data_IF_270197312305
#
_entry.id   IF_270197312305
#
_cell.length_a   1.000
_cell.length_b   1.000
_cell.length_c   1.000
_cell.angle_alpha   90.00
_cell.angle_beta   90.00
_cell.angle_gamma   90.00
#
_symmetry.space_group_name_H-M   'P 1'
#
loop_
_entity.id
_entity.type
_entity.pdbx_description
1 polymer ?
#
# COMPACT_ATOMS: atom_id res chain seq x y z
N UNK A 1 -39.99 77.49 -38.64
CA UNK A 1 -40.24 76.94 -37.47
C UNK A 1 -38.62 76.85 -37.02
N UNK A 2 -38.19 77.81 -36.09
CA UNK A 2 -38.15 77.76 -34.92
C UNK A 2 -36.85 76.39 -34.08
N UNK A 3 -36.13 77.33 -33.88
CA UNK A 3 -34.87 77.66 -32.65
C UNK A 3 -34.61 76.63 -32.10
N UNK A 4 -33.20 76.06 -32.05
CA UNK A 4 -32.06 76.99 -30.84
C UNK A 4 -32.13 75.66 -29.71
N UNK A 5 -31.23 75.75 -28.81
CA UNK A 5 -29.77 75.69 -28.82
C UNK A 5 -29.14 74.46 -27.69
N UNK A 6 -27.59 74.90 -27.23
CA UNK A 6 -27.33 74.25 -26.72
C UNK A 6 -27.81 74.17 -24.69
N UNK A 7 -27.55 73.24 -24.39
CA UNK A 7 -27.45 72.80 -22.71
C UNK A 7 -26.62 71.41 -22.61
N UNK A 8 -25.54 71.13 -21.39
CA UNK A 8 -25.70 71.39 -20.19
C UNK A 8 -25.83 71.06 -19.27
N UNK A 9 -25.63 70.05 -18.23
CA UNK A 9 -24.72 70.00 -16.93
C UNK A 9 -25.40 68.30 -16.73
N UNK A 10 -24.42 67.80 -16.66
CA UNK A 10 -23.90 66.86 -15.02
C UNK A 10 -25.00 66.04 -14.28
N UNK A 11 -24.96 65.08 -13.39
CA UNK A 11 -24.98 64.61 -12.86
C UNK A 11 -26.68 64.18 -12.16
N UNK A 12 -26.84 62.57 -11.69
CA UNK A 12 -26.32 61.73 -10.85
C UNK A 12 -27.22 60.69 -10.60
N UNK A 13 -26.34 59.50 -9.75
CA UNK A 13 -26.95 58.52 -9.11
C UNK A 13 -27.63 57.30 -10.45
N UNK A 14 -27.07 56.19 -9.82
CA UNK A 14 -26.62 55.21 -9.37
C UNK A 14 -28.14 54.01 -9.06
N UNK A 15 -27.95 52.75 -9.50
CA UNK A 15 -29.04 51.78 -9.06
C UNK A 15 -29.92 51.16 -9.97
N UNK A 16 -30.04 50.46 -10.78
CA UNK A 16 -30.67 49.38 -11.02
C UNK A 16 -29.30 48.41 -11.54
N UNK A 17 -28.91 47.43 -10.60
CA UNK A 17 -29.36 45.87 -10.44
C UNK A 17 -28.94 45.04 -11.39
N UNK A 18 -27.46 44.13 -11.76
CA UNK A 18 -27.84 43.08 -11.29
C UNK A 18 -27.99 42.40 -12.51
N UNK A 19 -27.10 41.15 -13.02
CA UNK A 19 -27.69 40.34 -13.88
C UNK A 19 -26.66 40.86 -15.19
N UNK A 20 -25.57 40.47 -15.64
CA UNK A 20 -24.76 39.08 -15.59
C UNK A 20 -23.95 39.66 -15.98
N UNK A 21 -22.82 39.66 -15.16
CA UNK A 21 -21.06 39.70 -14.88
C UNK A 21 -20.54 38.61 -14.98
N UNK A 22 -19.13 37.71 -15.94
CA UNK A 22 -18.43 36.56 -15.36
C UNK A 22 -19.16 35.72 -16.22
N UNK A 23 -18.81 35.78 -17.58
CA UNK A 23 -18.72 34.42 -18.87
C UNK A 23 -16.98 35.11 -19.21
N UNK A 24 -16.04 34.05 -19.35
CA UNK A 24 -14.72 34.32 -19.69
C UNK A 24 -13.51 34.92 -18.77
N UNK A 25 -13.60 33.95 -18.08
CA UNK A 25 -12.67 33.42 -17.09
C UNK A 25 -12.28 32.08 -17.31
N UNK A 26 -11.80 31.29 -18.06
CA UNK A 26 -11.43 29.95 -18.13
C UNK A 26 -10.56 29.65 -17.18
N UNK A 27 -10.99 29.36 -15.64
CA UNK A 27 -10.23 28.75 -15.19
C UNK A 27 -10.28 27.43 -15.51
N UNK A 28 -8.71 26.95 -16.28
CA UNK A 28 -8.02 26.07 -16.60
C UNK A 28 -7.38 25.12 -15.46
N UNK A 29 -8.09 24.67 -14.32
CA UNK A 29 -7.56 23.82 -13.68
C UNK A 29 -6.70 22.59 -13.92
N UNK A 30 -5.43 23.29 -14.40
CA UNK A 30 -4.30 22.00 -14.15
C UNK A 30 -4.26 21.46 -12.74
N UNK A 31 -5.00 21.24 -12.40
CA UNK A 31 -4.68 20.18 -10.94
C UNK A 31 -4.02 19.20 -11.64
N UNK A 32 -2.67 18.87 -11.59
CA UNK A 32 -1.30 18.02 -12.14
C UNK A 32 -2.70 16.63 -10.57
N UNK A 33 -2.90 15.68 -11.19
CA UNK A 33 -3.83 14.42 -10.85
C UNK A 33 -2.65 14.21 -10.38
N UNK A 34 -2.27 13.79 -8.82
CA UNK A 34 -1.27 12.67 -8.70
C UNK A 34 -1.30 11.36 -8.57
N UNK A 35 -1.43 10.63 -10.20
CA UNK A 35 -1.15 9.18 -10.32
C UNK A 35 -0.18 8.41 -8.80
N UNK A 36 -0.81 7.97 -8.66
CA UNK A 36 -0.64 7.45 -7.17
C UNK A 36 -0.44 5.59 -7.44
N UNK A 37 0.61 5.17 -7.84
CA UNK A 37 0.88 3.93 -7.74
C UNK A 37 0.74 3.63 -6.37
N UNK A 38 1.28 2.34 -6.02
CA UNK A 38 0.80 2.04 -4.69
C UNK A 38 1.85 0.52 -4.44
N UNK A 39 3.04 -0.19 -3.71
CA UNK A 39 3.29 -1.10 -3.14
C UNK A 39 4.65 -0.64 -2.67
N UNK A 40 5.05 -1.77 -1.70
CA UNK A 40 6.71 -1.85 -0.71
C UNK A 40 6.74 -3.38 -0.83
N UNK A 41 7.88 -3.28 0.19
CA UNK A 41 8.28 -5.01 -0.25
C UNK A 41 7.49 -5.77 1.01
N UNK A 42 6.72 -6.88 0.33
CA UNK A 42 6.75 -7.57 1.26
C UNK A 42 7.29 -9.23 1.44
N UNK A 43 8.75 -9.43 0.82
CA UNK A 43 9.36 -10.07 0.93
C UNK A 43 10.90 -9.62 0.76
N UNK A 44 11.91 -9.21 1.31
CA UNK A 44 12.23 -9.18 2.99
C UNK A 44 10.84 -7.82 3.14
N UNK A 45 9.85 -8.14 4.42
CA UNK A 45 8.95 -7.65 4.34
C UNK A 45 9.48 -6.04 4.69
N UNK A 46 8.92 -4.98 4.48
CA UNK A 46 9.10 -3.99 4.78
C UNK A 46 8.74 -3.02 6.50
N UNK A 47 8.87 -2.10 6.70
CA UNK A 47 8.11 -1.64 8.02
C UNK A 47 6.92 -1.50 8.32
N UNK A 48 6.86 -0.87 7.08
CA UNK A 48 5.12 -0.11 6.94
C UNK A 48 4.21 -1.37 6.77
N UNK A 49 4.90 -2.22 6.28
CA UNK A 49 3.87 -4.19 6.17
C UNK A 49 4.16 -4.84 6.89
N UNK A 50 5.42 -5.30 7.58
CA UNK A 50 5.59 -5.55 8.62
C UNK A 50 5.00 -5.27 9.95
N UNK A 51 4.49 -4.15 10.22
CA UNK A 51 3.97 -3.40 11.40
C UNK A 51 2.26 -3.46 10.72
N UNK A 52 1.95 -3.43 9.71
CA UNK A 52 0.57 -3.86 9.49
C UNK A 52 0.25 -5.53 9.62
N UNK A 53 0.97 -6.08 9.33
CA UNK A 53 1.20 -7.49 9.58
C UNK A 53 1.04 -7.99 11.18
N UNK A 54 2.12 -7.45 12.28
CA UNK A 54 1.99 -7.30 13.46
C UNK A 54 0.78 -7.06 14.28
N UNK A 55 0.13 -5.64 13.67
CA UNK A 55 -1.09 -5.28 14.09
C UNK A 55 -2.79 -5.70 14.00
N UNK A 56 -2.35 -6.54 12.66
CA UNK A 56 -3.82 -6.50 12.13
C UNK A 56 -4.00 -7.79 13.05
N UNK A 57 -5.62 -7.54 13.32
CA UNK A 57 -6.31 -8.27 14.30
C UNK A 57 -7.67 -8.74 13.47
N UNK A 58 -8.64 -9.63 14.07
CA UNK A 58 -9.26 -10.46 13.07
C UNK A 58 -10.44 -10.01 12.61
N UNK A 59 -10.49 -8.77 13.43
CA UNK A 59 -11.67 -7.69 13.59
C UNK A 59 -10.99 -6.21 12.50
N UNK A 60 -10.02 -6.70 11.91
CA UNK A 60 -9.03 -5.51 11.37
C UNK A 60 -9.01 -4.01 12.11
N UNK A 61 -9.01 -4.46 13.34
CA UNK A 61 -8.25 -3.41 14.27
C UNK A 61 -6.65 -3.20 14.11
N UNK A 62 -6.33 -2.40 14.46
CA UNK A 62 -5.00 -2.35 14.67
C UNK A 62 -4.56 -2.36 15.71
N UNK A 63 -3.70 -3.40 16.39
CA UNK A 63 -3.19 -3.70 17.83
C UNK A 63 -1.73 -3.56 17.59
N UNK A 64 -0.46 -3.22 17.15
CA UNK A 64 0.83 -3.37 17.37
C UNK A 64 1.14 -3.79 18.23
N UNK A 65 2.20 -5.19 18.65
CA UNK A 65 2.80 -5.95 19.72
C UNK A 65 4.38 -5.88 19.69
N UNK A 66 4.83 -5.32 18.53
CA UNK A 66 6.07 -5.21 18.20
C UNK A 66 6.07 -3.60 19.06
N UNK A 67 7.45 -3.42 20.11
CA UNK A 67 7.22 -2.08 20.37
C UNK A 67 7.96 -0.65 19.23
N UNK A 68 8.53 -1.11 18.62
CA UNK A 68 8.73 -0.18 17.25
C UNK A 68 7.82 0.55 16.44
N UNK A 69 6.74 -0.51 16.53
CA UNK A 69 5.42 -0.56 15.67
C UNK A 69 4.27 0.29 16.24
N UNK A 70 4.42 -0.13 17.22
CA UNK A 70 3.15 0.51 18.42
C UNK A 70 3.98 2.17 18.54
N UNK A 71 5.46 2.50 18.58
CA UNK A 71 5.79 3.92 18.94
C UNK A 71 5.40 4.28 17.78
N UNK A 72 5.65 4.02 16.44
CA UNK A 72 4.96 4.13 14.99
C UNK A 72 3.57 4.76 15.40
N UNK A 73 3.17 4.16 15.31
CA UNK A 73 1.26 4.12 15.47
C UNK A 73 0.71 5.60 16.66
N UNK A 74 1.91 5.59 17.44
CA UNK A 74 1.47 6.73 18.59
C UNK A 74 1.56 7.65 17.96
N UNK A 75 2.72 8.06 17.32
CA UNK A 75 3.31 9.12 16.44
C UNK A 75 2.56 9.61 15.64
N UNK A 76 3.17 8.63 14.64
CA UNK A 76 2.07 9.50 13.28
C UNK A 76 0.59 8.60 12.77
N UNK A 77 0.10 7.78 14.59
CA UNK A 77 -1.49 7.30 14.34
C UNK A 77 -2.07 5.61 12.96
N UNK A 78 -2.72 5.58 12.70
CA UNK A 78 -3.15 4.06 11.79
C UNK A 78 -2.98 4.00 10.74
N UNK A 79 -3.47 5.45 10.19
CA UNK A 79 -3.35 5.70 8.89
C UNK A 79 -2.04 5.01 7.89
N UNK A 80 -0.82 5.43 8.29
CA UNK A 80 -0.06 4.82 7.49
C UNK A 80 0.13 3.29 7.58
N UNK A 81 -0.94 2.54 8.59
CA UNK A 81 -0.01 0.85 8.65
C UNK A 81 -1.99 0.67 7.49
N UNK A 82 -3.08 1.16 7.21
CA UNK A 82 -3.71 0.93 6.65
C UNK A 82 -3.53 1.14 4.96
N UNK A 83 -2.66 1.98 5.06
CA UNK A 83 -2.04 2.58 3.75
C UNK A 83 -0.49 2.07 3.82
N UNK A 84 -0.39 1.06 3.94
CA UNK A 84 1.19 0.55 4.30
C UNK A 84 1.94 0.55 3.03
N UNK A 85 1.21 0.22 2.08
CA UNK A 85 1.81 0.30 -0.05
C UNK A 85 2.18 2.14 -0.11
N UNK A 86 1.76 2.85 0.59
CA UNK A 86 1.64 4.50 -0.29
C UNK A 86 2.61 5.39 -0.10
N UNK A 87 3.80 4.90 0.59
CA UNK A 87 5.52 5.32 0.62
C UNK A 87 5.60 6.12 -0.44
N UNK A 88 4.84 7.06 -0.89
CA UNK A 88 5.37 7.70 -2.09
C UNK A 88 5.90 9.04 -1.93
N UNK A 89 6.59 9.67 -3.02
CA UNK A 89 6.54 11.20 -3.54
C UNK A 89 6.49 10.92 -5.25
N UNK A 90 5.47 11.71 -5.50
CA UNK A 90 4.70 12.19 -6.15
C UNK A 90 5.88 12.70 -7.73
N UNK A 91 6.77 13.54 -7.06
CA UNK A 91 7.68 14.31 -7.78
C UNK A 91 9.06 13.85 -8.17
N UNK A 92 9.21 12.51 -7.01
CA UNK A 92 10.49 12.04 -7.22
C UNK A 92 11.18 12.08 -8.29
N UNK A 93 10.70 11.65 -9.51
CA UNK A 93 11.15 11.46 -10.99
C UNK A 93 12.46 10.91 -10.82
N UNK A 94 12.73 9.70 -10.16
CA UNK A 94 13.84 8.58 -9.84
C UNK A 94 15.07 9.41 -9.34
N UNK A 95 14.87 10.69 -8.58
CA UNK A 95 15.86 11.11 -7.70
C UNK A 95 15.84 10.95 -6.34
N UNK A 96 17.25 10.43 -5.54
CA UNK A 96 17.98 10.40 -4.41
C UNK A 96 18.43 11.24 -3.34
N UNK A 97 19.41 10.67 -3.39
CA UNK A 97 20.58 11.88 -2.34
C UNK A 97 20.38 12.99 -3.43
N UNK A 98 20.45 13.76 -2.24
CA UNK A 98 20.77 15.89 -2.80
C UNK A 98 19.22 16.25 -3.08
N UNK A 99 18.04 14.84 -3.12
CA UNK A 99 16.89 15.17 -3.06
C UNK A 99 15.36 14.88 -1.98
N UNK A 100 16.06 13.82 -1.85
CA UNK A 100 15.48 13.00 -0.34
C UNK A 100 15.81 12.89 0.61
N UNK A 101 15.57 14.06 1.74
CA UNK A 101 17.20 14.19 2.84
C UNK A 101 17.49 13.20 3.71
N UNK A 102 18.75 13.02 3.93
CA UNK A 102 18.91 11.50 4.72
C UNK A 102 17.87 11.84 6.50
N UNK A 103 18.03 10.14 7.10
CA UNK A 103 16.91 10.16 7.85
C UNK A 103 15.41 10.44 7.53
N UNK A 104 15.14 10.75 6.29
CA UNK A 104 14.21 10.92 5.74
C UNK A 104 13.72 9.57 4.57
N UNK A 105 14.59 8.73 4.41
CA UNK A 105 14.69 7.86 3.35
C UNK A 105 13.43 6.67 3.25
N UNK A 106 13.02 6.37 4.51
CA UNK A 106 11.76 5.38 4.76
C UNK A 106 10.53 5.85 4.58
N UNK A 107 10.42 7.24 4.49
CA UNK A 107 9.09 8.17 4.68
C UNK A 107 9.56 9.07 3.16
N UNK A 108 9.49 8.51 2.20
CA UNK A 108 9.97 8.98 1.17
C UNK A 108 10.07 10.77 1.30
N UNK A 109 10.79 10.78 1.81
CA UNK A 109 11.00 12.31 2.55
C UNK A 109 10.07 13.27 3.07
N UNK A 110 8.80 12.49 4.09
CA UNK A 110 8.23 13.22 4.24
C UNK A 110 7.05 13.53 3.08
N UNK A 111 7.12 13.46 2.21
CA UNK A 111 6.51 13.66 0.88
C UNK A 111 5.23 12.88 0.59
N UNK A 112 4.86 11.73 1.01
CA UNK A 112 3.80 10.97 1.09
C UNK A 112 2.40 11.73 1.32
N UNK A 113 1.36 11.64 0.80
CA UNK A 113 -0.37 12.39 1.25
C UNK A 113 -0.55 11.64 2.82
N UNK A 114 0.23 10.91 3.43
CA UNK A 114 0.57 10.34 4.49
C UNK A 114 1.46 10.50 5.41
N UNK A 115 1.38 9.97 6.52
CA UNK A 115 2.60 10.82 7.67
C UNK A 115 3.23 9.63 7.94
N UNK A 116 4.30 9.45 7.19
CA UNK A 116 5.27 7.99 7.16
C UNK A 116 6.38 8.39 7.99
N UNK A 117 6.29 9.50 8.68
CA UNK A 117 7.47 10.01 9.49
C UNK A 117 8.41 9.15 10.56
N UNK A 118 7.40 8.52 11.15
CA UNK A 118 7.80 7.68 12.46
C UNK A 118 8.56 6.77 11.84
N UNK A 119 8.06 5.70 10.96
CA UNK A 119 8.80 4.79 10.33
C UNK A 119 10.30 4.92 9.63
N UNK A 120 10.72 6.41 9.86
CA UNK A 120 12.25 6.42 9.74
C UNK A 120 12.90 6.43 11.24
N UNK A 121 12.31 6.22 12.13
CA UNK A 121 12.83 6.26 13.12
C UNK A 121 13.89 5.22 13.58
N UNK A 122 15.34 5.99 13.94
CA UNK A 122 16.62 4.88 14.01
C UNK A 122 16.77 3.92 15.35
N UNK A 123 16.00 2.72 15.66
CA UNK A 123 15.47 1.69 16.21
C UNK A 123 16.13 0.12 16.35
N UNK A 124 16.66 -0.54 16.77
CA UNK A 124 17.53 -1.38 16.61
C UNK A 124 16.20 -2.94 16.72
N UNK A 125 14.75 -2.58 17.71
CA UNK A 125 13.66 -3.77 18.04
C UNK A 125 12.52 -3.38 16.67
N UNK A 126 12.47 -2.88 15.61
CA UNK A 126 11.61 -3.22 14.25
C UNK A 126 11.63 -4.90 13.63
N UNK A 127 10.45 -4.86 13.44
CA UNK A 127 10.60 -6.51 12.60
C UNK A 127 11.48 -6.42 11.74
N UNK A 128 12.23 -7.81 11.77
CA UNK A 128 13.02 -7.85 10.78
C UNK A 128 12.69 -9.35 10.12
N UNK A 129 13.57 -9.46 9.06
CA UNK A 129 13.49 -10.57 7.80
C UNK A 129 15.04 -11.64 8.50
N UNK A 130 14.92 -12.86 8.32
CA UNK A 130 16.49 -13.43 8.78
C UNK A 130 16.56 -13.83 7.12
N UNK A 131 18.51 -13.67 6.83
CA UNK A 131 18.68 -13.90 6.01
C UNK A 131 20.35 -14.59 5.76
N UNK A 132 20.22 -15.37 4.52
CA UNK A 132 22.13 -16.27 4.97
C UNK A 132 22.87 -14.71 3.79
N UNK A 133 23.65 -14.43 4.07
CA UNK A 133 24.76 -13.75 3.49
C UNK A 133 25.62 -14.83 2.03
N UNK A 134 25.49 -13.95 0.92
CA UNK A 134 25.51 -15.00 -0.33
C UNK A 134 24.75 -15.44 -1.41
N UNK A 135 23.55 -15.68 -0.87
CA UNK A 135 22.44 -16.34 -0.69
C UNK A 135 21.80 -15.54 -2.05
N UNK A 136 20.91 -16.41 -2.73
CA UNK A 136 19.54 -15.33 -3.46
C UNK A 136 18.02 -15.67 -2.85
N UNK A 137 17.18 -15.04 -3.05
CA UNK A 137 16.29 -14.15 -2.40
C UNK A 137 15.03 -14.29 -3.13
N UNK A 138 13.98 -14.45 -3.21
CA UNK A 138 12.72 -14.10 -3.89
C UNK A 138 12.25 -12.94 -3.46
N UNK A 139 12.76 -11.88 -3.87
CA UNK A 139 11.71 -10.40 -3.35
C UNK A 139 10.80 -10.27 -4.02
N UNK A 140 9.99 -10.75 -2.96
CA UNK A 140 8.06 -9.55 -3.15
C UNK A 140 8.01 -8.30 -3.14
N UNK A 141 6.94 -7.48 -4.39
CA UNK A 141 6.74 -6.28 -3.89
C UNK A 141 5.57 -6.04 -4.24
N UNK A 142 4.86 -5.83 -3.42
CA UNK A 142 3.46 -5.40 -3.50
C UNK A 142 3.17 -4.79 -4.73
N UNK A 143 1.42 -5.44 -5.36
CA UNK A 143 1.42 -4.62 -6.68
C UNK A 143 -0.10 -4.03 -6.21
N UNK A 144 -0.48 -3.37 -4.93
CA UNK A 144 -1.97 -2.77 -4.71
C UNK A 144 -2.42 -2.02 -5.88
N UNK A 145 -1.19 -1.44 -6.57
CA UNK A 145 -1.90 -0.66 -7.68
C UNK A 145 -0.27 -0.98 -9.09
N UNK A 146 -0.74 -1.53 -9.49
CA UNK A 146 -0.04 -2.13 -10.83
C UNK A 146 0.57 -0.97 -11.58
N UNK A 147 2.19 -0.74 -12.07
CA UNK A 147 2.52 0.35 -12.63
C UNK A 147 3.94 -0.54 -13.56
N UNK A 148 4.73 -0.01 -14.52
CA UNK A 148 5.76 0.22 -15.17
C UNK A 148 6.92 0.92 -14.61
N UNK A 149 7.86 -0.09 -14.86
CA UNK A 149 8.95 0.93 -13.83
C UNK A 149 10.00 0.01 -13.42
N UNK A 150 11.18 0.33 -12.60
CA UNK A 150 12.50 0.19 -12.46
C UNK A 150 12.58 -0.12 -11.03
N UNK A 151 12.78 -1.13 -10.45
CA UNK A 151 13.04 -0.90 -8.77
C UNK A 151 14.01 -1.47 -9.05
N UNK A 152 14.55 -0.41 -8.23
CA UNK A 152 16.34 -0.10 -7.42
C UNK A 152 16.48 -0.72 -6.10
N UNK A 153 17.47 -1.49 -6.07
CA UNK A 153 17.69 -2.36 -4.92
C UNK A 153 18.77 -1.80 -4.08
N UNK A 154 18.83 -1.54 -2.98
CA UNK A 154 19.57 -1.29 -2.38
C UNK A 154 19.83 -1.62 -1.11
N UNK A 155 21.40 -2.05 -0.30
CA UNK A 155 21.39 -2.26 0.72
C UNK A 155 22.43 -1.72 1.57
N UNK A 156 22.18 -1.25 3.24
CA UNK A 156 23.18 -0.48 3.93
C UNK A 156 24.33 -1.38 3.59
N UNK A 157 25.40 -0.36 3.90
CA UNK A 157 26.70 -0.98 4.07
C UNK A 157 27.50 -1.82 5.28
N UNK A 158 28.03 -2.59 5.16
CA UNK A 158 28.64 -3.65 6.69
C UNK A 158 29.67 -2.21 7.66
N UNK A 159 28.49 -2.66 8.70
CA UNK A 159 29.17 -1.84 9.74
C UNK A 159 27.93 -0.62 10.36
N UNK A 160 27.13 -0.51 9.17
CA UNK A 160 25.61 0.57 9.40
C UNK A 160 25.26 -0.31 10.81
N UNK A 161 24.60 0.18 11.28
CA UNK A 161 23.38 -0.02 12.78
C UNK A 161 22.30 0.65 12.97
N UNK A 162 21.20 -0.21 13.07
CA UNK A 162 19.90 0.71 12.26
C UNK A 162 19.50 1.42 13.93
N UNK A 163 20.03 1.88 15.06
CA UNK A 163 19.93 2.88 15.99
C UNK A 163 20.69 4.65 14.84
N UNK A 164 20.98 3.84 13.68
CA UNK A 164 21.72 5.29 13.52
C UNK A 164 20.92 5.94 12.39
N UNK A 165 20.14 7.12 12.30
CA UNK A 165 19.36 7.31 11.39
C UNK A 165 19.84 7.40 9.53
N UNK A 166 19.23 6.37 8.29
CA UNK A 166 19.61 6.09 7.35
C UNK A 166 20.11 7.42 6.83
N UNK A 167 20.92 7.09 5.95
CA UNK A 167 21.65 8.42 5.03
C UNK A 167 21.55 7.65 3.43
N UNK A 168 22.02 8.69 2.72
CA UNK A 168 22.34 8.05 1.91
C UNK A 168 23.29 7.61 1.16
N UNK A 169 24.33 7.89 2.11
CA UNK A 169 26.21 7.65 2.17
C UNK A 169 26.16 6.34 2.91
N UNK A 170 24.97 5.93 3.52
CA UNK A 170 25.26 4.08 4.06
C UNK A 170 24.65 2.90 3.15
N UNK A 171 24.17 3.65 1.87
CA UNK A 171 23.41 2.87 0.91
C UNK A 171 24.48 2.29 -0.38
N UNK A 172 24.33 1.02 -0.55
CA UNK A 172 24.91 0.59 -1.72
C UNK A 172 23.84 0.04 -2.95
N UNK A 173 23.83 0.50 -3.85
CA UNK A 173 22.75 -0.69 -5.15
C UNK A 173 23.48 -2.10 -5.12
N UNK A 174 22.59 -2.88 -4.73
CA UNK A 174 22.94 -4.44 -5.14
C UNK A 174 22.41 -4.72 -6.22
N UNK A 175 21.20 -4.22 -6.86
CA UNK A 175 20.29 -4.72 -7.87
C UNK A 175 19.47 -3.80 -8.35
N UNK A 176 19.23 -4.11 -9.79
CA UNK A 176 18.04 -3.48 -10.48
C UNK A 176 17.33 -4.01 -11.26
N UNK A 177 15.87 -4.59 -11.23
CA UNK A 177 14.84 -5.00 -12.12
C UNK A 177 14.27 -3.66 -12.61
N UNK A 178 13.79 -4.42 -13.67
CA UNK A 178 12.60 -3.23 -15.03
C UNK A 178 11.39 -4.31 -15.34
N UNK A 179 10.21 -3.53 -14.77
CA UNK A 179 9.07 -4.44 -15.08
C UNK A 179 8.61 -6.07 -14.52
N UNK A 180 9.41 -6.60 -13.25
CA UNK A 180 9.35 -7.94 -13.39
C UNK A 180 8.16 -8.54 -13.27
N UNK A 181 8.21 -9.55 -13.33
CA UNK A 181 6.59 -10.57 -13.71
C UNK A 181 5.79 -10.31 -12.19
N UNK A 182 4.55 -10.67 -12.44
CA UNK A 182 3.62 -10.41 -10.77
C UNK A 182 2.34 -11.48 -11.35
N UNK A 183 1.91 -11.68 -10.02
CA UNK A 183 1.17 -13.27 -9.69
C UNK A 183 0.29 -12.14 -8.52
N UNK A 184 -0.96 -12.87 -8.87
CA UNK A 184 -2.31 -12.11 -7.95
C UNK A 184 -2.69 -10.89 -8.60
N UNK A 185 -4.42 -10.49 -8.58
CA UNK A 185 -4.55 -9.51 -9.17
C UNK A 185 -4.39 -8.06 -8.82
N UNK A 186 -3.86 -6.79 -9.21
CA UNK A 186 -3.60 -5.62 -8.49
C UNK A 186 -4.66 -5.15 -7.24
N UNK A 187 -4.48 -4.78 -6.25
CA UNK A 187 -5.87 -4.57 -5.19
C UNK A 187 -6.13 -5.81 -4.08
N UNK A 188 -4.93 -7.20 -4.55
CA UNK A 188 -5.91 -8.09 -3.86
C UNK A 188 -4.73 -8.48 -2.33
N UNK A 189 -5.03 -9.25 -1.59
CA UNK A 189 -4.45 -9.66 -0.81
C UNK A 189 -3.46 -10.66 -1.00
N UNK A 190 -1.88 -10.30 -1.04
CA UNK A 190 -0.90 -11.30 -1.58
C UNK A 190 -0.57 -11.09 -2.90
N UNK A 191 -0.98 -9.88 -3.94
CA UNK A 191 -1.06 -9.55 -5.06
C UNK A 191 0.82 -8.73 -5.28
N UNK A 192 1.75 -9.30 -6.04
CA UNK A 192 2.81 -8.62 -5.90
C UNK A 192 3.59 -9.26 -6.82
N UNK A 193 4.80 -8.23 -7.60
CA UNK A 193 5.42 -8.32 -8.10
C UNK A 193 6.61 -9.65 -7.74
N UNK A 194 7.28 -10.29 -8.27
CA UNK A 194 8.42 -11.27 -8.05
C UNK A 194 9.98 -11.10 -8.53
N UNK A 195 10.90 -11.46 -8.24
CA UNK A 195 11.85 -11.71 -9.10
C UNK A 195 13.55 -12.06 -8.18
N UNK A 196 14.27 -12.93 -8.21
CA UNK A 196 15.61 -13.45 -7.40
C UNK A 196 16.43 -12.33 -7.43
N UNK A 197 17.01 -11.77 -6.37
CA UNK A 197 17.58 -10.99 -5.92
C UNK A 197 19.34 -11.88 -4.83
N UNK A 198 20.24 -11.62 -5.65
CA UNK A 198 21.22 -11.93 -5.40
C UNK A 198 21.76 -10.72 -4.05
N UNK A 199 22.21 -11.77 -2.85
CA UNK A 199 22.39 -10.64 -1.75
C UNK A 199 24.46 -10.76 -1.49
N UNK A 200 24.87 -9.86 -1.82
CA UNK A 200 26.51 -9.58 -1.23
C UNK A 200 26.75 -10.89 -0.40
N UNK A 201 28.00 -11.33 -0.27
CA UNK A 201 28.30 -12.29 0.58
C UNK A 201 29.21 -10.91 1.46
N UNK A 202 29.61 -12.15 2.67
CA UNK A 202 30.56 -11.30 3.26
C UNK A 202 29.97 -10.67 4.60
N UNK A 203 28.51 -10.58 4.24
CA UNK A 203 27.43 -9.93 5.17
C UNK A 203 27.05 -10.13 6.83
N UNK A 204 27.31 -9.72 7.96
CA UNK A 204 26.77 -10.00 9.24
C UNK A 204 25.97 -9.12 10.19
N UNK A 205 25.12 -9.47 10.76
CA UNK A 205 24.41 -8.91 11.83
C UNK A 205 22.93 -8.22 11.07
N UNK A 206 22.80 -7.05 11.68
CA UNK A 206 21.68 -6.07 11.06
C UNK A 206 21.92 -5.04 10.03
N UNK A 207 21.08 -5.23 9.38
CA UNK A 207 21.35 -4.93 7.68
C UNK A 207 19.53 -3.82 7.78
N UNK A 208 19.51 -3.23 6.52
CA UNK A 208 18.36 -2.58 6.17
C UNK A 208 18.38 -2.80 4.36
N UNK A 209 17.50 -2.84 4.02
CA UNK A 209 17.19 -3.38 2.42
C UNK A 209 16.43 -1.96 2.15
N UNK A 210 16.76 -1.27 1.17
CA UNK A 210 15.82 -0.15 0.78
C UNK A 210 15.38 -0.40 -0.65
N UNK A 211 14.34 0.08 -1.56
CA UNK A 211 14.31 -0.02 -2.40
C UNK A 211 12.91 1.39 -2.98
N UNK A 212 14.02 1.56 -3.98
CA UNK A 212 13.27 2.97 -4.64
C UNK A 212 12.36 2.05 -5.91
N UNK A 213 11.07 1.97 -5.85
CA UNK A 213 10.35 1.79 -7.24
C UNK A 213 10.40 3.26 -7.90
N UNK A 214 10.58 3.30 -9.14
CA UNK A 214 10.80 4.25 -10.45
C UNK A 214 9.86 4.47 -10.96
N UNK A 215 8.86 4.45 -11.31
CA UNK A 215 7.88 4.68 -12.67
C UNK A 215 8.59 5.11 -13.90
N UNK A 216 8.05 4.22 -14.74
CA UNK A 216 8.80 4.75 -16.00
C UNK A 216 7.36 5.92 -16.87
N UNK A 217 6.40 5.84 -16.22
CA UNK A 217 4.72 6.61 -16.83
C UNK A 217 4.53 7.92 -15.95
N UNK A 218 5.34 7.90 -15.24
CA UNK A 218 5.04 9.19 -14.27
C UNK A 218 6.58 9.50 -13.23
N UNK A 219 6.22 10.49 -12.81
CA UNK A 219 7.60 11.13 -11.64
C UNK A 219 7.24 10.33 -10.30
N UNK A 220 6.32 9.87 -10.20
CA UNK A 220 5.88 9.25 -9.07
C UNK A 220 6.86 8.34 -8.58
N UNK A 221 7.68 8.39 -7.04
CA UNK A 221 8.63 7.03 -7.24
C UNK A 221 7.68 6.50 -5.71
N UNK A 222 8.04 5.07 -5.22
CA UNK A 222 8.13 4.35 -4.05
C UNK A 222 9.00 4.33 -3.49
N UNK A 223 9.02 4.02 -1.99
CA UNK A 223 10.05 4.08 -1.08
C UNK A 223 10.04 3.09 -0.20
N UNK A 224 10.38 1.77 0.28
CA UNK A 224 10.63 0.75 0.92
C UNK A 224 11.44 0.67 1.70
N UNK A 225 11.65 0.21 3.25
CA UNK A 225 12.47 0.37 3.97
C UNK A 225 12.33 -1.37 4.73
N UNK A 226 13.17 -2.73 4.65
CA UNK A 226 12.89 -3.72 4.94
C UNK A 226 14.01 -3.50 6.40
N UNK A 227 14.04 -3.64 7.19
CA UNK A 227 15.19 -4.12 8.47
C UNK A 227 15.08 -6.00 8.48
N UNK A 228 16.47 -6.55 8.15
CA UNK A 228 16.79 -7.71 8.08
C UNK A 228 18.23 -8.15 8.41
N UNK A 229 18.54 -9.52 9.04
CA UNK A 229 19.81 -9.31 9.91
C UNK A 229 20.33 -10.73 9.02
N UNK A 230 21.81 -10.93 8.64
CA UNK A 230 22.37 -11.86 8.14
C UNK A 230 22.69 -12.47 9.11
N UNK A 231 22.14 -13.65 9.67
CA UNK A 231 22.40 -14.32 10.62
C UNK A 231 22.36 -16.16 10.02
N UNK A 232 22.28 -15.94 8.91
CA UNK A 232 21.94 -17.54 8.41
C UNK A 232 20.62 -18.18 8.38
N UNK A 233 19.55 -16.74 8.31
CA UNK A 233 18.16 -16.96 7.86
C UNK A 233 17.88 -17.56 6.66
N UNK A 234 16.36 -17.94 6.11
CA UNK A 234 15.70 -18.37 5.12
C UNK A 234 15.06 -17.82 4.39
N UNK A 235 14.36 -16.21 5.37
CA UNK A 235 13.03 -15.53 5.08
C UNK A 235 12.26 -15.72 7.01
N UNK A 236 12.49 -16.08 7.80
CA UNK A 236 12.04 -16.01 8.82
C UNK A 236 11.45 -14.73 9.10
N UNK A 237 10.69 -14.50 9.42
CA UNK A 237 10.15 -12.84 10.37
C UNK A 237 10.26 -12.72 11.49
N UNK A 238 11.07 -12.32 12.44
CA UNK A 238 10.85 -12.41 13.87
C UNK A 238 10.59 -10.98 14.40
N UNK A 239 9.94 -10.84 15.15
CA UNK A 239 9.60 -8.72 15.79
C UNK A 239 8.05 -8.48 15.92
N UNK A 240 7.04 -9.77 15.06
CA UNK A 240 5.86 -9.59 14.99
C UNK A 240 5.16 -10.22 15.90
N UNK A 241 3.54 -10.23 16.07
CA UNK A 241 2.67 -11.20 16.82
C UNK A 241 3.49 -11.84 18.41
N UNK A 242 4.77 -10.79 19.00
CA UNK A 242 4.50 -11.11 20.25
C UNK A 242 5.84 -12.92 20.40
N UNK A 243 6.34 -12.78 19.41
CA UNK A 243 7.35 -14.24 19.41
C UNK A 243 6.00 -15.27 19.09
N UNK A 244 4.94 -15.33 18.89
CA UNK A 244 4.29 -16.47 18.53
C UNK A 244 4.66 -16.23 16.72
N UNK A 245 5.84 -17.20 16.61
CA UNK A 245 5.94 -17.60 15.68
C UNK A 245 4.39 -18.36 14.43
N UNK A 246 3.82 -17.67 13.84
CA UNK A 246 3.03 -18.13 12.68
C UNK A 246 4.16 -17.90 11.14
N UNK A 247 4.63 -19.30 11.02
CA UNK A 247 5.41 -19.36 10.04
C UNK A 247 4.60 -19.12 8.71
N UNK A 248 4.36 -17.91 8.25
CA UNK A 248 3.39 -18.23 6.81
C UNK A 248 4.39 -18.57 5.42
N UNK A 249 4.80 -20.21 5.73
CA UNK A 249 5.40 -20.98 4.88
C UNK A 249 5.52 -21.08 3.30
N UNK A 250 6.32 -20.37 2.83
CA UNK A 250 6.38 -21.01 1.20
C UNK A 250 6.60 -22.12 1.13
N UNK A 251 6.06 -22.88 0.47
CA UNK A 251 6.65 -24.78 0.35
C UNK A 251 7.65 -24.22 -1.08
N UNK A 252 8.36 -24.89 -0.05
CA UNK A 252 10.07 -25.73 -0.66
C UNK A 252 10.29 -27.23 0.10
N UNK A 253 10.15 -28.08 -0.87
CA UNK A 253 10.49 -29.51 -0.02
C UNK A 253 11.80 -29.40 -0.84
N UNK A 254 12.49 -29.34 0.50
CA UNK A 254 14.44 -29.66 0.50
C UNK A 254 14.61 -30.88 1.86
N UNK A 255 14.65 -32.18 0.79
CA UNK A 255 15.16 -33.49 1.19
C UNK A 255 17.04 -33.59 1.47
N UNK A 256 17.30 -33.43 3.08
CA UNK A 256 18.61 -33.74 3.22
C UNK A 256 18.16 -34.17 5.32
N UNK A 257 18.31 -35.64 5.01
CA UNK A 257 19.35 -36.45 5.42
C UNK A 257 19.93 -36.21 6.63
N UNK A 258 20.37 -36.86 7.68
CA UNK A 258 21.03 -36.33 8.58
C UNK A 258 20.65 -37.93 9.59
N UNK A 259 22.19 -38.74 9.60
CA UNK A 259 22.12 -39.98 9.95
C UNK A 259 22.78 -39.81 12.09
N UNK A 260 22.03 -40.02 12.98
CA UNK A 260 22.21 -40.94 13.31
C UNK A 260 21.83 -41.19 15.24
N UNK A 261 21.63 -42.65 15.41
CA UNK A 261 21.65 -43.25 16.54
C UNK A 261 21.31 -42.97 17.85
N UNK A 262 20.08 -44.06 17.99
CA UNK A 262 19.85 -44.48 19.58
C UNK A 262 18.33 -44.34 19.92
N UNK A 263 18.33 -45.39 20.42
CA UNK A 263 17.00 -45.82 21.45
C UNK A 263 15.66 -46.53 20.93
N UNK A 264 15.84 -47.77 21.34
CA UNK A 264 14.52 -48.72 21.14
C UNK A 264 13.75 -48.77 22.49
N UNK A 265 12.25 -49.22 21.77
CA UNK A 265 11.14 -50.00 22.34
C UNK A 265 10.01 -49.80 21.68
N UNK A 266 9.77 -50.91 21.17
CA UNK A 266 8.87 -52.01 20.95
C UNK A 266 6.87 -51.19 20.63
N UNK A 267 6.44 -51.29 20.01
CA UNK A 267 4.99 -51.06 19.98
C UNK A 267 4.20 -51.27 18.46
N UNK A 268 3.95 -52.70 18.31
CA UNK A 268 3.11 -53.09 17.55
C UNK A 268 1.73 -52.79 16.87
N UNK A 269 1.56 -52.88 15.61
CA UNK A 269 0.19 -52.90 15.50
C UNK A 269 -0.12 -51.94 13.59
N UNK A 270 0.12 -52.34 12.50
CA UNK A 270 -0.37 -53.92 11.80
C UNK A 270 -1.80 -52.95 10.95
N UNK A 271 -1.50 -52.62 9.52
CA UNK A 271 -2.48 -52.48 8.78
C UNK A 271 -1.79 -52.91 7.34
N UNK A 272 -1.50 -53.80 6.69
CA UNK A 272 -1.53 -54.07 5.54
C UNK A 272 -2.24 -53.48 4.07
N UNK A 273 -1.20 -53.59 3.13
CA UNK A 273 -1.32 -53.37 1.93
C UNK A 273 -2.87 -52.60 0.78
N UNK A 274 -2.65 -51.96 0.00
CA UNK A 274 -2.97 -52.72 -1.52
C UNK A 274 -2.48 -51.49 -2.49
N UNK A 275 -1.16 -52.02 -3.19
CA UNK A 275 -0.90 -51.17 -4.74
C UNK A 275 -2.16 -51.00 -5.77
N UNK A 276 -2.42 -50.33 -6.52
CA UNK A 276 -2.87 -50.45 -7.91
C UNK A 276 -2.58 -49.35 -8.96
N UNK A 277 -1.14 -49.87 -9.81
CA UNK A 277 -1.43 -48.98 -10.71
C UNK A 277 -2.13 -49.29 -12.26
N UNK A 278 -2.50 -48.15 -12.87
CA UNK A 278 -2.73 -48.54 -14.42
C UNK A 278 -2.78 -47.17 -14.76
N UNK A 279 -1.21 -47.13 -15.68
CA UNK A 279 -1.77 -46.59 -17.16
C UNK A 279 -2.94 -45.44 -17.50
N UNK A 280 -2.27 -44.29 -17.91
CA UNK A 280 -2.33 -43.97 -19.53
C UNK A 280 -3.75 -42.96 -19.96
N UNK A 281 -3.43 -41.87 -19.86
CA UNK A 281 -4.39 -40.55 -20.88
C UNK A 281 -4.20 -39.54 -20.75
N UNK A 282 -3.42 -39.35 -21.91
CA UNK A 282 -3.53 -38.16 -22.34
C UNK A 282 -4.09 -36.95 -23.16
N UNK A 283 -4.76 -36.31 -22.03
CA UNK A 283 -5.49 -35.11 -22.37
C UNK A 283 -4.77 -33.70 -22.35
N UNK A 284 -5.12 -32.71 -23.70
CA UNK A 284 -4.68 -31.50 -23.94
C UNK A 284 -6.04 -30.88 -23.13
N UNK A 285 -5.50 -29.81 -21.97
CA UNK A 285 -6.62 -28.93 -21.45
C UNK A 285 -6.29 -27.94 -21.63
N UNK A 286 -7.07 -27.38 -22.50
CA UNK A 286 -7.12 -25.62 -22.46
C UNK A 286 -7.20 -25.00 -21.15
N UNK A 287 -6.37 -23.80 -21.16
CA UNK A 287 -6.45 -22.82 -20.63
C UNK A 287 -7.82 -21.97 -19.95
N UNK A 288 -8.47 -22.25 -18.97
CA UNK A 288 -9.52 -22.25 -18.17
C UNK A 288 -9.12 -20.76 -16.90
N UNK A 289 -9.21 -19.85 -17.26
CA UNK A 289 -9.37 -18.80 -16.55
C UNK A 289 -10.54 -18.86 -15.53
N UNK A 290 -9.97 -18.96 -14.28
CA UNK A 290 -11.63 -19.25 -13.20
C UNK A 290 -11.23 -17.96 -12.51
N UNK A 291 -12.17 -17.24 -12.65
CA UNK A 291 -12.67 -15.65 -11.97
C UNK A 291 -12.78 -15.87 -10.52
N UNK A 292 -12.18 -14.83 -9.93
CA UNK A 292 -12.29 -14.58 -8.46
C UNK A 292 -11.77 -13.43 -8.46
N UNK A 293 -12.59 -12.30 -7.53
CA UNK A 293 -12.44 -10.92 -7.27
C UNK A 293 -11.86 -10.28 -8.12
N UNK A 294 -13.18 -9.48 -9.25
CA UNK A 294 -12.11 -8.44 -10.25
C UNK A 294 -12.28 -7.01 -9.44
N UNK A 295 -11.58 -6.82 -8.02
CA UNK A 295 -11.33 -5.04 -8.33
C UNK A 295 -10.97 -4.85 -9.69
N UNK A 296 -11.31 -3.73 -10.13
CA UNK A 296 -10.66 -2.67 -11.82
C UNK A 296 -9.10 -2.50 -11.11
N UNK A 297 -7.70 -3.27 -11.42
CA UNK A 297 -6.49 -2.69 -11.59
C UNK A 297 -6.52 -1.09 -11.70
N UNK A 298 -7.07 -0.72 -12.32
CA UNK A 298 -7.26 0.97 -12.71
C UNK A 298 -8.12 1.55 -11.38
N UNK A 299 -8.85 0.98 -10.93
CA UNK A 299 -9.83 1.73 -9.68
C UNK A 299 -9.08 1.83 -8.79
N UNK A 300 -8.99 2.26 -7.91
CA UNK A 300 -8.57 2.49 -6.10
C UNK A 300 -8.74 3.63 -5.40
N UNK A 301 -9.17 2.86 -4.20
CA UNK A 301 -9.96 3.41 -3.04
C UNK A 301 -8.79 3.71 -2.02
N UNK A 302 -8.63 4.75 -1.46
CA UNK A 302 -7.96 5.15 0.16
C UNK A 302 -8.69 5.49 1.05
N UNK A 303 -8.59 5.06 2.22
CA UNK A 303 -9.41 5.08 3.49
C UNK A 303 -8.62 5.67 4.31
N UNK A 304 -9.38 6.84 4.72
CA UNK A 304 -8.44 7.87 6.16
C UNK A 304 -9.57 8.49 7.19
N UNK A 305 -9.16 7.89 8.07
CA UNK A 305 -10.37 9.02 9.38
C UNK A 305 -9.35 10.18 9.41
N UNK A 306 -10.19 11.14 8.82
CA UNK A 306 -10.30 12.54 8.93
C UNK A 306 -10.35 13.48 10.76
N UNK A 307 -11.56 12.54 11.41
CA UNK A 307 -11.55 13.57 12.54
C UNK A 307 -12.39 11.98 13.55
N UNK A 308 -12.29 12.11 14.79
CA UNK A 308 -12.99 11.02 16.03
C UNK A 308 -12.81 11.83 17.10
N UNK A 309 -14.13 11.54 17.62
CA UNK A 309 -14.83 11.82 19.12
C UNK A 309 -15.40 10.62 19.58
N UNK A 310 -15.21 10.20 21.11
CA UNK A 310 -15.61 9.42 21.78
C UNK A 310 -17.29 8.42 21.31
N UNK A 311 -17.22 7.65 20.88
CA UNK A 311 -17.92 7.13 20.35
C UNK A 311 -18.93 7.32 18.84
N UNK A 312 -18.17 7.88 18.32
CA UNK A 312 -17.52 8.03 16.36
C UNK A 312 -16.77 9.00 15.99
N UNK A 313 -16.15 8.51 15.00
CA UNK A 313 -15.53 9.53 13.75
C UNK A 313 -15.84 10.09 12.25
N UNK A 314 -15.34 10.77 11.78
CA UNK A 314 -15.55 11.09 10.11
C UNK A 314 -14.47 10.26 9.44
N UNK A 315 -15.02 9.90 8.51
CA UNK A 315 -14.03 8.87 7.30
C UNK A 315 -13.95 9.49 6.27
N UNK A 316 -13.17 9.44 4.95
CA UNK A 316 -12.89 10.02 3.96
C UNK A 316 -12.24 8.90 3.34
N UNK A 317 -12.50 8.96 1.36
CA UNK A 317 -12.42 7.67 0.83
C UNK A 317 -12.00 8.56 -0.47
N UNK A 318 -11.01 8.84 -1.01
CA UNK A 318 -10.55 8.60 -2.38
C UNK A 318 -11.14 7.72 -2.80
N UNK A 319 -11.29 7.98 -4.21
CA UNK A 319 -11.50 6.94 -5.36
C UNK A 319 -10.56 7.66 -6.78
N UNK A 320 -9.50 6.78 -7.00
CA UNK A 320 -8.85 7.22 -7.94
C UNK A 320 -8.77 6.00 -9.33
N UNK A 321 -8.39 6.87 -10.26
CA UNK A 321 -8.20 6.09 -11.48
C UNK A 321 -6.85 6.08 -12.02
N UNK A 322 -6.43 4.93 -12.15
CA UNK A 322 -5.04 4.73 -12.91
C UNK A 322 -5.16 4.18 -13.91
N UNK A 323 -5.82 4.10 -14.92
CA UNK A 323 -6.25 3.55 -15.78
C UNK A 323 -6.23 4.87 -16.81
N UNK A 324 -5.83 4.20 -18.21
CA UNK A 324 -5.49 5.46 -19.26
C UNK A 324 -6.81 5.59 -19.81
N UNK A 325 -8.09 5.33 -19.31
CA UNK A 325 -9.73 6.22 -19.73
C UNK A 325 -10.61 6.34 -18.62
N UNK A 326 -11.21 7.56 -19.00
CA UNK A 326 -12.04 8.41 -18.04
C UNK A 326 -13.08 7.57 -17.52
N UNK A 327 -13.39 7.00 -16.02
CA UNK A 327 -14.53 6.56 -15.46
C UNK A 327 -16.08 6.92 -15.77
N UNK A 328 -16.69 6.20 -15.96
CA UNK A 328 -17.99 6.63 -16.07
C UNK A 328 -18.99 6.49 -14.49
N UNK A 329 -18.89 5.61 -14.24
CA UNK A 329 -19.05 5.32 -12.77
C UNK A 329 -18.06 4.30 -11.57
N UNK A 330 -18.20 4.76 -10.62
CA UNK A 330 -17.17 4.01 -9.30
C UNK A 330 -17.78 3.17 -8.41
N UNK A 331 -17.53 1.99 -7.86
CA UNK A 331 -18.01 1.43 -6.87
C UNK A 331 -16.45 1.13 -5.66
N UNK A 332 -17.13 1.40 -4.60
CA UNK A 332 -16.21 0.91 -3.44
C UNK A 332 -16.88 0.14 -2.66
N UNK A 333 -16.22 -1.10 -2.13
CA UNK A 333 -16.45 -1.90 -1.20
C UNK A 333 -15.71 -2.11 -0.18
N UNK A 334 -16.17 -2.27 1.12
CA UNK A 334 -15.25 -2.67 2.50
C UNK A 334 -16.44 -3.23 3.19
N UNK A 335 -15.52 -4.07 4.41
CA UNK A 335 -16.28 -4.38 5.16
C UNK A 335 -15.73 -3.14 6.55
N UNK A 336 -16.88 -2.45 7.46
CA UNK A 336 -16.84 -1.67 8.40
C UNK A 336 -16.00 -2.48 9.55
N UNK A 337 -15.00 -1.70 10.39
CA UNK A 337 -14.91 -2.37 11.91
C UNK A 337 -15.98 -2.86 12.53
N UNK A 338 -15.60 -4.14 13.40
CA UNK A 338 -16.71 -4.73 14.48
C UNK A 338 -17.14 -3.49 15.28
N UNK A 339 -18.37 -3.79 15.41
CA UNK A 339 -18.52 -2.34 16.30
C UNK A 339 -19.16 -0.42 15.73
N UNK A 340 -18.75 -0.92 14.11
CA UNK A 340 -19.24 0.72 13.77
C UNK A 340 -19.95 0.14 12.66
N UNK A 341 -20.65 1.36 12.52
CA UNK A 341 -22.07 1.78 11.82
C UNK A 341 -21.62 2.95 11.15
N UNK A 342 -21.90 3.06 9.72
CA UNK A 342 -22.22 4.45 9.14
C UNK A 342 -23.68 4.89 9.22
N UNK A 343 -23.24 6.29 9.60
CA UNK A 343 -24.75 7.08 9.79
C UNK A 343 -25.20 7.89 8.83
N UNK A 344 -24.00 8.98 8.28
CA UNK A 344 -24.22 9.66 6.99
C UNK A 344 -22.98 9.52 6.26
N UNK A 345 -23.42 9.53 5.04
CA UNK A 345 -22.68 9.60 3.48
C UNK A 345 -22.62 10.84 2.85
N UNK A 346 -22.04 11.24 2.07
CA UNK A 346 -21.85 12.33 1.08
C UNK A 346 -21.48 12.30 0.23
N UNK A 347 -21.35 12.94 -1.12
CA UNK A 347 -20.60 12.44 -2.12
C UNK A 347 -20.73 11.05 -2.92
N UNK A 348 -21.86 10.20 -2.60
CA UNK A 348 -22.11 9.11 -2.88
C UNK A 348 -23.43 8.21 -2.49
N UNK A 349 -23.71 7.27 -2.87
CA UNK A 349 -24.66 6.11 -2.38
C UNK A 349 -24.19 5.03 -1.93
N UNK A 350 -24.81 5.26 -0.66
CA UNK A 350 -24.61 3.96 0.42
C UNK A 350 -25.56 2.68 0.11
N UNK A 351 -24.57 1.42 0.08
CA UNK A 351 -25.54 0.58 0.13
C UNK A 351 -24.73 -0.88 0.96
N UNK A 352 -25.53 -1.27 1.88
CA UNK A 352 -25.39 -2.29 2.82
C UNK A 352 -25.72 -3.78 2.85
N UNK A 353 -24.98 -4.84 2.75
CA UNK A 353 -25.27 -5.96 2.95
C UNK A 353 -24.50 -6.78 4.08
N UNK A 354 -25.34 -7.27 5.22
CA UNK A 354 -24.77 -7.86 6.20
C UNK A 354 -23.84 -6.73 6.86
N UNK A 355 -22.64 -6.84 7.23
CA UNK A 355 -21.30 -6.27 7.62
C UNK A 355 -20.84 -5.80 6.85
N UNK A 356 -21.24 -5.99 5.41
CA UNK A 356 -20.15 -5.17 3.94
C UNK A 356 -21.37 -3.94 3.28
N UNK A 357 -20.35 -3.07 3.35
CA UNK A 357 -21.16 -1.41 3.08
C UNK A 357 -20.27 -1.83 1.13
N UNK A 358 -21.42 -1.04 0.45
CA UNK A 358 -20.88 -0.69 -1.20
C UNK A 358 -21.09 0.92 -1.06
N UNK A 359 -20.21 1.67 -1.14
CA UNK A 359 -20.41 3.10 -2.32
C UNK A 359 -20.28 3.54 -3.55
N UNK A 360 -21.03 3.42 -4.23
CA UNK A 360 -20.96 4.23 -5.70
C UNK A 360 -21.12 5.58 -5.80
N UNK A 361 -20.98 6.12 -7.01
CA UNK A 361 -20.67 7.48 -7.38
C UNK A 361 -22.07 8.57 -6.99
N UNK A 362 -22.27 9.32 -6.22
CA UNK A 362 -23.36 10.83 -7.03
C UNK A 362 -23.04 10.97 -8.20
N UNK A 363 -24.50 11.64 -8.64
CA UNK A 363 -24.60 11.77 -10.02
C UNK A 363 -23.60 12.98 -11.00
N UNK A 364 -22.90 13.78 -10.05
CA UNK A 364 -21.78 14.29 -10.80
C UNK A 364 -20.44 14.23 -10.66
N UNK A 365 -20.15 13.11 -10.08
CA UNK A 365 -18.33 12.83 -9.72
C UNK A 365 -18.57 11.80 -10.02
N UNK A 366 -19.29 11.10 -10.94
CA UNK A 366 -19.03 9.14 -11.47
C UNK A 366 -17.64 9.80 -12.60
N UNK A 367 -17.29 10.61 -13.27
CA UNK A 367 -16.59 10.79 -14.04
C UNK A 367 -14.89 11.22 -13.49
N UNK A 368 -14.09 10.22 -13.65
CA UNK A 368 -12.68 10.37 -13.07
C UNK A 368 -11.70 10.22 -14.45
N UNK A 369 -11.06 11.17 -14.86
CA UNK A 369 -10.02 11.34 -15.99
C UNK A 369 -9.10 10.23 -15.49
N UNK A 370 -7.84 9.93 -16.38
CA UNK A 370 -6.82 9.47 -16.42
C UNK A 370 -6.06 10.36 -15.34
N UNK A 371 -5.48 9.56 -14.30
CA UNK A 371 -4.84 9.68 -13.12
C UNK A 371 -5.52 11.01 -12.50
N UNK A 372 -6.90 11.04 -12.43
CA UNK A 372 -7.49 12.03 -11.29
C UNK A 372 -8.18 11.08 -10.13
N UNK A 373 -8.77 12.00 -9.71
CA UNK A 373 -9.37 11.03 -8.27
C UNK A 373 -10.86 11.93 -7.73
N UNK A 374 -11.59 11.34 -7.03
CA UNK A 374 -12.50 12.03 -6.17
C UNK A 374 -12.83 11.56 -4.58
N UNK A 375 -13.49 12.40 -4.44
CA UNK A 375 -13.66 11.74 -2.38
C UNK A 375 -15.16 12.06 -2.26
N UNK A 376 -15.36 10.71 -1.54
CA UNK A 376 -16.51 10.74 -0.64
C UNK A 376 -16.40 10.97 0.83
N UNK A 377 -17.06 11.05 1.62
CA UNK A 377 -16.86 10.98 3.08
C UNK A 377 -18.33 10.96 3.99
N UNK A 378 -17.95 10.35 5.24
CA UNK A 378 -19.14 9.63 5.90
C UNK A 378 -18.73 9.78 7.61
N UNK A 379 -19.70 9.72 8.45
CA UNK A 379 -19.47 9.22 10.01
C UNK A 379 -20.05 7.91 9.86
N UNK A 380 -19.85 7.69 11.06
CA UNK A 380 -20.07 6.42 11.67
C UNK A 380 -19.95 6.94 13.49
N UNK A 381 -21.05 5.96 13.75
CA UNK A 381 -20.33 5.22 15.19
C UNK A 381 -19.83 4.34 15.45
N UNK A 382 -18.76 4.39 16.31
CA UNK A 382 -18.03 3.50 16.69
C UNK A 382 -17.56 3.34 18.35
N UNK A 383 -17.15 1.50 18.41
CA UNK A 383 -16.73 1.64 19.74
C UNK A 383 -15.42 1.40 19.74
N UNK A 384 -14.53 2.43 18.76
CA UNK A 384 -13.13 2.70 18.82
C UNK A 384 -12.66 1.82 17.79
N UNK A 385 -13.39 0.98 16.78
CA UNK A 385 -12.60 0.78 15.50
C UNK A 385 -13.42 1.42 14.15
N UNK A 386 -12.64 2.76 13.71
CA UNK A 386 -12.57 3.31 13.63
C UNK A 386 -12.02 3.43 11.76
N UNK A 387 -11.87 2.27 11.37
CA UNK A 387 -11.28 1.61 10.29
C UNK A 387 -11.89 -0.05 9.26
N UNK A 388 -11.61 0.14 8.45
CA UNK A 388 -12.07 -1.60 7.63
C UNK A 388 -11.61 -2.34 8.23
N UNK A 389 -12.61 -3.38 8.17
CA UNK A 389 -12.01 -5.00 8.69
C UNK A 389 -11.46 -5.53 7.10
N UNK A 390 -10.09 -5.77 7.03
CA UNK A 390 -9.37 -6.04 5.51
C UNK A 390 -9.66 -4.70 4.90
N UNK A 391 -9.45 -5.37 3.52
CA UNK A 391 -8.87 -4.24 2.41
C UNK A 391 -10.48 -3.45 2.01
N UNK A 392 -10.23 -2.42 1.61
CA UNK A 392 -10.97 -1.38 0.76
C UNK A 392 -10.65 -1.59 -0.87
N UNK A 393 -11.70 -2.49 -1.87
CA UNK A 393 -11.82 -2.50 -2.99
C UNK A 393 -12.45 -1.30 -4.10
N UNK A 394 -12.22 -1.37 -4.85
CA UNK A 394 -12.88 -0.35 -6.13
C UNK A 394 -12.51 -0.87 -7.41
N UNK A 395 -13.80 -0.27 -8.03
CA UNK A 395 -13.89 -1.12 -9.72
C UNK A 395 -14.93 0.29 -10.26
N UNK A 396 -14.35 0.33 -11.89
CA UNK A 396 -15.34 1.15 -12.62
C UNK A 396 -16.05 0.61 -13.25
N UNK A 397 -16.95 0.80 -14.38
CA UNK A 397 -18.15 0.37 -15.14
C UNK A 397 -18.32 2.13 -15.68
#
# INVERSE_FOLDING_TARGET
MQRKPKRSRKLSLAAVAFATLVSAFGLVFLGGSSAQAHGVAMMPGSRTYLCYEDAVTSTGALQPTNPACAAAVAESGTTPLYNWFAVLDSNAAGRGAGYVPDGTICSAGNKSPYDFSAYSAARDDWPRTHLTSGSSIQLQYSNWAQHPGTFRVYLTKQGWSPTTPLAWADLEQIGSVTDPPAVGSPGTDGGHYYWDQALPSGRTGDALLFIQWVRSDSNENFFSCSDIAFDGGNGEVTGIHNGSGTTTGGTTSGTTGSTTTGGSTTGTTGSTTTGGSTTGGSSTGTTGSTTGGTGDADCMAMYSVTNSWSGGFQGEVEVMNHGTSPSSHWEVDWTPGEGTKITTLWNGTLSADGSAVSVTNASYNGTIGPDGSTTFGFTANSTGINLPNGSITCSFS
#
